data_IF_718611439765
#
_entry.id   IF_718611439765
#
_cell.length_a   1.000
_cell.length_b   1.000
_cell.length_c   1.000
_cell.angle_alpha   90.00
_cell.angle_beta   90.00
_cell.angle_gamma   90.00
#
_symmetry.space_group_name_H-M   'P 1'
#
loop_
_entity.id
_entity.type
_entity.pdbx_description
1 polymer ?
#
# COMPACT_ATOMS: atom_id res chain seq x y z
N UNK A 1 -13.56 5.15 6.44
CA UNK A 1 -12.89 3.80 6.28
C UNK A 1 -12.02 3.65 5.02
N UNK A 2 -10.59 3.22 4.94
CA UNK A 2 -10.57 3.07 3.31
C UNK A 2 -10.37 1.04 3.55
N UNK A 3 -10.70 1.19 2.35
CA UNK A 3 -11.00 -0.86 2.01
C UNK A 3 -10.83 -1.30 0.90
N UNK A 4 -9.39 -2.34 1.29
CA UNK A 4 -9.23 -2.73 -0.60
C UNK A 4 -9.24 -4.17 -0.20
N UNK A 5 -10.17 -5.07 -1.41
CA UNK A 5 -10.45 -6.34 -1.62
C UNK A 5 -10.34 -6.42 -3.17
N UNK A 6 -9.73 -7.92 -3.40
CA UNK A 6 -9.37 -8.38 -4.33
C UNK A 6 -10.22 -9.27 -4.53
N UNK A 7 -10.95 -9.73 -5.66
CA UNK A 7 -11.78 -10.94 -6.09
C UNK A 7 -11.42 -11.47 -6.88
N UNK A 8 -10.79 -12.89 -6.68
CA UNK A 8 -10.18 -14.08 -7.50
C UNK A 8 -11.16 -15.17 -7.11
N UNK A 9 -11.01 -16.31 -7.88
CA UNK A 9 -11.04 -17.41 -7.69
C UNK A 9 -10.00 -18.35 -6.98
N UNK A 10 -9.16 -17.70 -7.14
CA UNK A 10 -7.32 -18.41 -6.44
C UNK A 10 -7.12 -17.41 -5.17
N UNK A 11 -7.97 -16.91 -4.60
CA UNK A 11 -7.63 -15.78 -3.63
C UNK A 11 -6.69 -16.57 -2.85
N UNK A 12 -6.15 -17.51 -2.28
CA UNK A 12 -4.93 -18.18 -1.42
C UNK A 12 -3.72 -18.21 -2.29
N UNK A 13 -3.59 -18.28 -3.63
CA UNK A 13 -2.33 -18.11 -4.10
C UNK A 13 -2.10 -16.83 -4.47
N UNK A 14 -1.94 -15.82 -3.93
CA UNK A 14 -1.82 -14.69 -3.47
C UNK A 14 -1.31 -13.50 -2.45
N UNK A 15 -0.42 -13.10 -2.54
CA UNK A 15 -0.79 -12.02 -1.43
C UNK A 15 -0.93 -10.52 -1.92
N UNK A 16 -1.78 -10.19 -1.37
CA UNK A 16 -2.11 -8.41 -1.78
C UNK A 16 -1.51 -7.86 -0.67
N UNK A 17 -0.76 -6.68 -0.78
CA UNK A 17 0.40 -5.07 -0.27
C UNK A 17 -0.28 -4.25 -0.59
N UNK A 18 -0.78 -3.18 0.14
CA UNK A 18 -1.19 -1.80 -0.06
C UNK A 18 -0.24 -1.16 -0.10
N UNK A 19 0.10 -0.52 -0.68
CA UNK A 19 1.39 0.69 -0.55
C UNK A 19 1.65 1.80 -1.75
N UNK A 20 2.62 2.80 -1.16
CA UNK A 20 2.56 4.00 -1.63
C UNK A 20 1.57 5.21 -2.03
N UNK A 21 0.23 5.05 -0.91
CA UNK A 21 -0.63 5.70 -0.86
C UNK A 21 -0.62 7.03 -1.23
N UNK A 22 -1.35 8.16 -2.12
CA UNK A 22 -1.40 9.13 -2.10
C UNK A 22 -2.76 10.11 -1.75
N UNK A 23 -2.63 11.02 -1.20
CA UNK A 23 -3.76 11.83 -1.14
C UNK A 23 -3.52 13.26 -1.50
N UNK A 24 -4.45 13.71 -3.25
CA UNK A 24 -4.12 15.04 -3.76
C UNK A 24 -5.55 15.60 -4.24
N UNK A 25 -5.25 16.94 -4.73
CA UNK A 25 -6.57 17.80 -4.62
C UNK A 25 -6.71 17.88 -6.43
N UNK A 26 -6.28 17.56 -6.82
CA UNK A 26 -6.89 16.96 -8.37
C UNK A 26 -5.44 18.18 -9.09
N UNK A 27 -4.85 18.71 -8.76
CA UNK A 27 -4.11 19.40 -9.19
C UNK A 27 -2.81 19.74 -8.94
N UNK A 28 -2.11 18.40 -9.00
CA UNK A 28 -0.94 18.42 -8.39
C UNK A 28 -0.43 18.45 -7.19
N UNK A 29 -1.13 19.34 -6.21
CA UNK A 29 -0.36 19.14 -4.74
C UNK A 29 -1.29 17.83 -3.96
N UNK A 30 -0.31 17.16 -3.50
CA UNK A 30 -0.66 15.88 -2.66
C UNK A 30 0.44 15.39 -2.02
N UNK A 31 -0.52 14.75 -1.02
CA UNK A 31 0.53 14.02 0.25
C UNK A 31 0.43 12.28 0.20
N UNK A 32 1.75 11.74 0.41
CA UNK A 32 1.71 10.58 0.52
C UNK A 32 1.29 9.92 1.95
N UNK A 33 0.43 9.47 2.14
CA UNK A 33 0.15 8.56 3.48
C UNK A 33 0.42 7.07 3.69
N UNK A 34 0.99 6.21 2.94
CA UNK A 34 1.43 5.51 2.81
C UNK A 34 2.84 4.80 2.44
N UNK A 35 4.10 4.46 2.78
CA UNK A 35 5.07 4.37 1.83
C UNK A 35 5.33 3.04 1.20
N UNK A 36 6.35 3.09 0.34
CA UNK A 36 6.56 1.83 -0.70
C UNK A 36 6.57 0.54 -0.31
N UNK A 37 6.83 0.81 1.51
CA UNK A 37 6.36 -0.30 2.25
C UNK A 37 5.27 -0.88 2.37
N UNK A 38 4.01 0.42 2.54
CA UNK A 38 3.06 -0.09 2.94
C UNK A 38 2.52 0.37 4.54
N UNK A 39 3.63 0.81 5.12
CA UNK A 39 3.40 1.60 6.22
C UNK A 39 2.88 2.82 6.08
N UNK A 40 2.54 3.56 6.91
CA UNK A 40 1.73 5.03 7.57
C UNK A 40 2.51 5.41 8.11
N UNK A 41 2.78 6.77 7.01
CA UNK A 41 3.41 8.05 7.48
C UNK A 41 2.72 9.03 8.33
N UNK A 42 1.40 8.63 8.34
CA UNK A 42 0.54 9.85 9.42
C UNK A 42 -0.95 8.78 9.50
N UNK A 43 -0.24 8.71 11.07
CA UNK A 43 -1.05 7.78 11.94
C UNK A 43 -2.02 8.24 11.98
N UNK A 44 -2.54 9.93 12.13
CA UNK A 44 -3.40 10.40 12.20
C UNK A 44 -4.68 10.78 11.29
N UNK A 45 -4.22 10.87 9.89
CA UNK A 45 -5.17 10.63 8.74
C UNK A 45 -5.28 8.87 8.26
N UNK A 46 -4.68 7.89 8.16
CA UNK A 46 -4.68 6.65 8.44
C UNK A 46 -3.65 6.02 8.66
N UNK A 47 -4.03 5.08 9.48
CA UNK A 47 -3.05 4.37 10.98
C UNK A 47 -2.56 3.00 9.98
N UNK A 48 -1.42 2.25 10.42
CA UNK A 48 -1.11 1.67 9.76
C UNK A 48 -2.20 0.31 9.07
N UNK A 49 -2.22 -0.60 8.41
CA UNK A 49 -3.12 -1.21 7.58
C UNK A 49 -3.45 -2.35 8.08
N UNK A 50 -4.65 -2.77 8.32
CA UNK A 50 -4.99 -4.04 8.88
C UNK A 50 -5.56 -5.16 7.82
N UNK A 51 -4.76 -6.11 8.15
CA UNK A 51 -5.07 -7.42 7.27
C UNK A 51 -6.02 -8.03 7.79
N UNK A 52 -7.23 -8.36 7.06
CA UNK A 52 -8.21 -9.27 7.60
C UNK A 52 -8.12 -10.77 6.38
N UNK A 53 -7.75 -10.29 5.79
CA UNK A 53 -7.03 -11.85 5.03
C UNK A 53 -5.78 -11.22 3.88
N UNK A 54 -5.58 -12.72 2.83
CA UNK A 54 -4.33 -12.57 2.28
C UNK A 54 -5.06 -11.68 1.03
N UNK A 55 -6.43 -11.59 0.94
CA UNK A 55 -6.71 -10.49 -0.06
C UNK A 55 -7.96 -9.47 0.86
N UNK A 56 -7.69 -9.21 1.91
CA UNK A 56 -8.60 -8.37 2.38
C UNK A 56 -7.50 -7.26 3.14
N UNK A 57 -7.74 -5.96 3.01
CA UNK A 57 -7.28 -4.71 3.76
C UNK A 57 -8.17 -3.53 4.19
N UNK A 58 -8.07 -3.14 5.21
CA UNK A 58 -8.82 -2.06 5.23
C UNK A 58 -8.21 -0.76 6.82
N UNK A 59 -8.49 -0.04 7.14
CA UNK A 59 -8.47 0.86 7.76
C UNK A 59 -8.87 1.88 8.18
N UNK A 60 -9.18 2.83 9.23
CA UNK A 60 -10.49 3.71 9.72
C UNK A 60 -9.51 5.07 9.53
N UNK A 61 -9.57 6.09 8.70
CA UNK A 61 -9.32 7.07 7.77
C UNK A 61 -10.06 8.58 8.61
N UNK A 62 -9.22 8.84 9.17
CA UNK A 62 -10.05 10.70 8.87
C UNK A 62 -10.11 11.55 8.16
N UNK A 63 -11.23 11.99 8.38
CA UNK A 63 -11.77 12.89 7.18
C UNK A 63 -10.98 14.13 7.23
N UNK A 64 -10.19 14.59 6.37
CA UNK A 64 -9.76 15.95 6.01
C UNK A 64 -9.40 16.37 4.87
N UNK A 65 -8.72 17.91 4.69
CA UNK A 65 -9.24 18.54 3.59
C UNK A 65 -7.86 19.22 3.24
N UNK A 66 -7.70 19.71 1.96
CA UNK A 66 -6.73 20.68 1.67
C UNK A 66 -6.84 22.08 1.60
N UNK A 67 -6.56 23.07 1.96
CA UNK A 67 -7.27 24.30 2.20
C UNK A 67 -7.58 25.35 0.83
N UNK A 68 -8.68 25.56 0.63
CA UNK A 68 -9.14 26.15 -0.22
C UNK A 68 -9.78 24.79 -1.18
N UNK A 69 -9.56 23.47 -1.05
CA UNK A 69 -9.98 22.71 -2.07
C UNK A 69 -10.57 21.34 -1.45
N UNK A 70 -12.39 21.40 -1.99
CA UNK A 70 -13.49 20.50 -1.35
C UNK A 70 -13.31 18.94 -1.73
N UNK A 71 -12.59 19.02 -2.69
CA UNK A 71 -12.42 17.64 -3.46
C UNK A 71 -11.20 16.78 -3.12
N UNK A 72 -10.85 15.87 -2.50
CA UNK A 72 -9.85 15.31 -2.73
C UNK A 72 -9.79 13.88 -3.17
N UNK A 73 -8.61 13.37 -3.99
CA UNK A 73 -8.17 12.12 -4.62
C UNK A 73 -7.55 10.98 -3.74
N UNK A 74 -8.26 9.84 -4.10
CA UNK A 74 -6.87 9.48 -3.02
C UNK A 74 -6.36 7.60 -3.95
N UNK A 75 -5.36 7.47 -3.88
CA UNK A 75 -4.59 6.52 -5.43
C UNK A 75 -3.64 5.79 -4.26
N UNK A 76 -3.13 4.33 -4.35
CA UNK A 76 -2.65 3.60 -4.12
C UNK A 76 -2.06 2.52 -4.83
N UNK A 77 -0.48 1.87 -4.88
CA UNK A 77 -0.28 0.72 -5.58
C UNK A 77 -0.77 -0.06 -4.98
N UNK A 78 -1.31 -1.46 -5.41
CA UNK A 78 -1.34 -2.49 -4.86
C UNK A 78 -0.14 -3.67 -5.82
N UNK A 79 0.60 -4.29 -4.64
CA UNK A 79 1.17 -5.38 -5.55
C UNK A 79 0.64 -7.11 -4.51
N UNK A 80 0.63 -7.81 -5.83
CA UNK A 80 -0.06 -8.81 -5.52
C UNK A 80 1.43 -10.05 -6.03
N UNK A 81 1.28 -10.99 -4.98
CA UNK A 81 2.53 -11.57 -5.21
C UNK A 81 2.18 -13.06 -5.06
N UNK A 82 2.67 -13.93 -5.58
CA UNK A 82 2.27 -15.37 -5.94
C UNK A 82 2.79 -15.94 -4.75
N UNK A 83 2.01 -16.92 -4.35
CA UNK A 83 2.88 -18.04 -3.16
C UNK A 83 2.70 -19.24 -3.88
N UNK A 84 3.91 -19.66 -3.50
CA UNK A 84 4.35 -21.25 -4.10
C UNK A 84 3.66 -22.09 -3.53
N UNK A 85 3.64 -22.14 -1.75
CA UNK A 85 2.71 -22.85 -1.07
C UNK A 85 1.55 -21.90 -0.45
N UNK A 86 -0.03 -22.66 -1.00
CA UNK A 86 -0.87 -21.66 -0.40
C UNK A 86 -1.34 -21.86 1.05
N UNK A 87 -0.29 -22.28 1.80
CA UNK A 87 -0.21 -23.07 3.24
C UNK A 87 0.48 -21.91 3.78
N UNK A 88 1.36 -21.05 2.85
CA UNK A 88 1.73 -20.42 3.51
C UNK A 88 1.34 -19.00 4.05
N UNK A 89 1.87 -18.02 5.40
CA UNK A 89 1.63 -16.88 5.21
C UNK A 89 2.11 -15.85 4.49
N UNK A 90 1.11 -14.90 4.28
CA UNK A 90 1.69 -13.39 3.17
C UNK A 90 2.58 -12.77 4.52
N UNK A 91 4.16 -12.48 4.73
CA UNK A 91 4.32 -11.60 5.39
C UNK A 91 4.73 -10.65 4.75
N UNK A 92 2.85 -10.04 4.77
CA UNK A 92 3.02 -8.52 5.07
C UNK A 92 4.19 -7.88 6.53
N UNK A 93 5.17 -6.97 6.18
CA UNK A 93 5.82 -6.60 7.27
C UNK A 93 5.61 -6.14 8.38
N UNK A 94 5.82 -6.88 9.02
CA UNK A 94 5.59 -5.82 10.59
C UNK A 94 5.82 -4.47 10.76
N UNK A 95 7.09 -4.48 9.63
CA UNK A 95 8.04 -2.73 9.44
C UNK A 95 7.79 -2.68 7.70
N UNK A 96 7.02 -2.80 7.08
CA UNK A 96 6.71 -3.20 6.09
C UNK A 96 7.62 -3.29 4.51
N UNK A 97 8.29 -3.28 5.01
CA UNK A 97 9.01 -4.37 4.25
C UNK A 97 8.89 -6.20 4.19
N UNK A 98 8.53 -5.92 2.53
CA UNK A 98 8.87 -7.51 1.58
C UNK A 98 10.22 -7.59 2.26
N UNK A 99 10.51 -8.77 3.31
CA UNK A 99 12.03 -9.22 3.49
C UNK A 99 12.09 -9.82 2.29
N UNK A 100 12.44 -9.41 0.85
CA UNK A 100 13.55 -10.07 0.64
C UNK A 100 14.76 -9.82 0.26
N UNK A 101 15.36 -10.04 1.28
CA UNK A 101 16.75 -9.95 1.67
C UNK A 101 17.14 -8.53 3.02
N UNK A 102 16.97 -9.25 4.15
CA UNK A 102 17.94 -8.63 5.30
C UNK A 102 18.66 -9.65 5.75
N UNK A 103 19.86 -10.21 4.89
CA UNK A 103 21.19 -11.07 5.01
C UNK A 103 22.44 -11.03 4.31
N UNK A 104 22.71 -9.47 3.99
CA UNK A 104 23.61 -9.69 2.56
C UNK A 104 24.57 -8.11 3.29
N UNK A 105 25.05 -8.12 4.03
CA UNK A 105 26.33 -6.93 4.62
C UNK A 105 27.17 -8.06 4.84
N UNK A 106 27.80 -8.90 3.59
CA UNK A 106 29.91 -9.22 3.87
C UNK A 106 29.66 -10.23 2.41
N UNK A 107 30.23 -9.50 1.66
CA UNK A 107 30.84 -10.86 0.85
C UNK A 107 30.92 -10.38 -0.67
N UNK A 108 32.29 -10.64 -1.11
CA UNK A 108 32.82 -10.31 -2.49
C UNK A 108 32.41 -10.08 -3.90
N UNK A 109 32.99 -9.40 -4.92
CA UNK A 109 32.50 -8.93 -6.16
C UNK A 109 32.15 -9.88 -7.13
N UNK A 110 31.65 -10.95 -6.57
CA UNK A 110 31.05 -12.41 -7.37
C UNK A 110 29.26 -12.57 -7.09
N UNK A 111 28.63 -11.64 -6.01
CA UNK A 111 27.54 -12.16 -5.78
C UNK A 111 26.66 -11.71 -6.53
N UNK A 112 26.51 -10.57 -7.41
CA UNK A 112 25.94 -9.14 -8.60
C UNK A 112 25.34 -10.27 -9.19
N UNK A 113 25.65 -11.30 -9.72
CA UNK A 113 25.09 -11.83 -10.75
C UNK A 113 23.99 -12.58 -10.14
N UNK A 114 23.75 -13.15 -9.17
CA UNK A 114 22.90 -14.34 -8.67
C UNK A 114 22.07 -13.24 -7.89
N UNK A 115 22.23 -12.14 -7.79
CA UNK A 115 21.44 -11.17 -7.24
C UNK A 115 20.57 -10.40 -8.12
N UNK A 116 20.70 -10.05 -8.96
CA UNK A 116 19.84 -9.69 -10.70
C UNK A 116 19.24 -10.73 -10.90
N UNK A 117 19.88 -11.76 -11.10
CA UNK A 117 18.79 -13.28 -11.26
C UNK A 117 17.59 -13.11 -10.24
N UNK A 118 17.84 -13.67 -8.89
CA UNK A 118 16.76 -13.45 -7.90
C UNK A 118 15.95 -12.29 -7.63
N UNK A 119 16.35 -10.91 -7.75
CA UNK A 119 15.70 -9.95 -8.01
C UNK A 119 14.58 -10.22 -9.17
N UNK A 120 15.16 -10.66 -10.36
CA UNK A 120 14.88 -10.56 -11.57
C UNK A 120 13.56 -11.88 -11.62
N UNK A 121 13.89 -12.30 -10.97
CA UNK A 121 12.68 -13.74 -10.47
C UNK A 121 11.92 -13.41 -9.42
N UNK A 122 12.06 -12.82 -8.37
CA UNK A 122 11.20 -11.87 -7.62
C UNK A 122 10.39 -10.69 -8.49
N UNK A 123 10.75 -10.20 -9.17
CA UNK A 123 9.54 -9.24 -9.72
C UNK A 123 9.03 -10.03 -11.17
N UNK A 124 9.08 -11.40 -11.23
CA UNK A 124 8.44 -12.11 -12.73
C UNK A 124 7.32 -12.36 -11.42
N UNK A 125 7.09 -12.78 -10.04
CA UNK A 125 6.37 -13.12 -8.84
C UNK A 125 5.07 -12.38 -8.15
N UNK A 126 5.91 -10.57 -8.50
CA UNK A 126 5.07 -9.68 -7.85
C UNK A 126 4.92 -8.69 -9.01
N UNK A 127 3.47 -8.17 -9.28
CA UNK A 127 3.06 -7.10 -10.00
C UNK A 127 2.09 -6.13 -9.02
N UNK A 128 2.65 -5.05 -9.68
CA UNK A 128 1.91 -3.72 -8.56
C UNK A 128 1.42 -3.10 -9.86
N UNK A 129 -0.22 -2.70 -9.41
CA UNK A 129 -1.80 -1.95 -10.06
C UNK A 129 -1.75 -0.89 -9.31
N UNK A 130 -2.05 0.35 -10.18
CA UNK A 130 -2.78 1.39 -9.98
C UNK A 130 -3.96 1.52 -9.05
N UNK A 131 -4.46 1.50 -8.02
CA UNK A 131 -5.98 1.76 -7.92
C UNK A 131 -6.43 3.25 -8.01
N UNK A 132 -7.34 3.86 -7.79
CA UNK A 132 -7.68 5.02 -6.81
C UNK A 132 -9.48 4.72 -6.54
N UNK A 133 -9.69 5.61 -5.70
CA UNK A 133 -11.21 5.62 -5.28
C UNK A 133 -11.65 6.66 -6.16
N UNK A 134 -12.93 6.78 -6.06
CA UNK A 134 -13.97 7.94 -6.37
C UNK A 134 -13.53 9.03 -5.32
N UNK A 135 -13.30 10.43 -6.10
CA UNK A 135 -13.49 11.86 -5.17
C UNK A 135 -14.38 11.43 -4.24
N UNK A 136 -13.13 12.52 -3.10
CA UNK A 136 -14.46 12.47 -1.65
C UNK A 136 -14.11 13.92 -1.62
N UNK A 137 -15.72 14.46 -1.55
CA UNK A 137 -16.03 16.84 -1.68
C UNK A 137 -16.16 16.34 0.42
N UNK A 138 -15.31 17.29 1.24
CA UNK A 138 -15.27 17.72 2.32
C UNK A 138 -15.93 18.96 2.23
N UNK A 139 -17.62 18.45 3.17
CA UNK A 139 -18.47 19.69 3.45
C UNK A 139 -18.01 20.43 4.62
N UNK A 140 -17.89 21.98 4.80
CA UNK A 140 -17.50 22.35 6.22
C UNK A 140 -19.06 22.79 6.74
N UNK A 141 -19.60 22.39 7.68
CA UNK A 141 -20.85 22.92 8.33
C UNK A 141 -20.52 24.65 8.16
N UNK A 142 -21.47 25.15 7.96
CA UNK A 142 -21.43 26.65 8.41
C UNK A 142 -21.26 27.06 9.70
N UNK A 143 -20.44 27.89 9.80
CA UNK A 143 -20.59 28.47 11.67
C UNK A 143 -21.55 29.37 11.85
N UNK A 144 -22.55 28.98 12.55
CA UNK A 144 -23.78 29.68 13.52
C UNK A 144 -22.76 30.39 14.34
N UNK A 145 -22.15 30.66 14.57
CA UNK A 145 -21.57 31.97 15.68
C UNK A 145 -22.61 31.84 16.54
N UNK A 146 -22.48 31.32 17.81
CA UNK A 146 -22.84 32.10 19.08
C UNK A 146 -22.63 33.56 19.73
#
# INVERSE_FOLDING_TARGET
>A
MALWTCESDNATQYCMTVHSCTADDGQGSGQQLIDDKGCSLDSFLLDNLEYGSDMMVGQKAHVFKFADKPTIFFSCLIRLEFKEDTSSKCNVGEDGGVNVVDNIMSGDDKDNYYHFRKAREASRFAFDMDVAAPSVEVIELPDYGM
#
